data_IF_515134696374
#
_entry.id   IF_515134696374
#
_cell.length_a   1.000
_cell.length_b   1.000
_cell.length_c   1.000
_cell.angle_alpha   90.00
_cell.angle_beta   90.00
_cell.angle_gamma   90.00
#
_symmetry.space_group_name_H-M   'P 1'
#
loop_
_entity.id
_entity.type
_entity.pdbx_description
1 polymer ?
#
# COMPACT_ATOMS: atom_id res chain seq x y z
N UNK A 1 11.36 68.09 -93.94
CA UNK A 1 9.76 67.75 -94.11
C UNK A 1 9.66 66.69 -92.88
N UNK A 2 9.11 66.80 -91.85
CA UNK A 2 8.64 65.58 -91.06
C UNK A 2 7.53 64.64 -91.01
N UNK A 3 7.80 63.33 -91.24
CA UNK A 3 6.90 62.18 -91.22
C UNK A 3 6.88 61.47 -90.26
N UNK A 4 5.75 61.39 -89.60
CA UNK A 4 5.76 60.11 -88.61
C UNK A 4 6.27 58.87 -88.52
N UNK A 5 6.66 58.01 -87.52
CA UNK A 5 6.76 57.08 -87.03
C UNK A 5 6.94 56.74 -85.43
N UNK A 6 5.17 56.34 -85.56
CA UNK A 6 4.61 55.98 -83.66
C UNK A 6 3.74 55.29 -83.59
N UNK A 7 3.49 54.20 -84.21
CA UNK A 7 2.45 53.11 -83.73
C UNK A 7 3.09 51.80 -83.38
N UNK A 8 3.86 51.56 -83.47
CA UNK A 8 4.41 49.84 -83.60
C UNK A 8 4.97 49.55 -82.02
N UNK A 9 5.51 50.29 -81.45
CA UNK A 9 5.82 49.62 -80.26
C UNK A 9 4.77 49.66 -78.82
N UNK A 10 3.58 50.06 -78.93
CA UNK A 10 2.29 49.96 -78.12
C UNK A 10 1.60 48.95 -77.56
N UNK A 11 1.65 47.69 -79.24
CA UNK A 11 0.68 47.23 -79.33
C UNK A 11 1.53 45.50 -79.07
N UNK A 12 2.62 45.65 -78.77
CA UNK A 12 3.52 44.77 -78.87
C UNK A 12 3.76 44.18 -77.02
N UNK A 13 3.71 45.37 -76.02
CA UNK A 13 3.87 45.36 -74.49
C UNK A 13 2.98 45.03 -74.10
N UNK A 14 1.51 45.40 -74.45
CA UNK A 14 -0.01 44.92 -74.44
C UNK A 14 -0.27 43.48 -74.54
N UNK A 15 0.40 43.16 -75.65
CA UNK A 15 0.21 41.48 -75.86
C UNK A 15 1.02 40.35 -74.95
N UNK A 16 2.05 41.17 -74.79
CA UNK A 16 2.90 40.41 -74.05
C UNK A 16 2.27 40.19 -72.25
N UNK A 17 2.20 41.95 -71.96
CA UNK A 17 1.43 41.77 -70.65
C UNK A 17 0.19 41.23 -70.28
N UNK A 18 -0.27 40.73 -71.34
CA UNK A 18 -1.68 39.98 -71.08
C UNK A 18 -1.43 38.35 -71.59
N UNK A 19 -0.66 37.96 -72.10
CA UNK A 19 0.41 36.70 -72.06
C UNK A 19 1.04 36.39 -70.88
N UNK A 20 1.62 37.05 -70.13
CA UNK A 20 1.75 36.97 -68.42
C UNK A 20 1.03 36.51 -67.62
N UNK A 21 -0.33 37.73 -67.68
CA UNK A 21 -1.65 37.70 -66.92
C UNK A 21 -2.18 36.10 -66.89
N UNK A 22 -2.13 35.42 -68.22
CA UNK A 22 -2.49 34.26 -68.24
C UNK A 22 -1.62 32.87 -67.73
N UNK A 23 -1.12 33.04 -67.52
CA UNK A 23 0.14 31.75 -66.90
C UNK A 23 0.38 31.97 -65.42
N UNK A 24 -0.45 32.93 -64.56
CA UNK A 24 -0.86 33.33 -62.71
C UNK A 24 -1.71 32.20 -62.65
N UNK A 25 -2.53 31.46 -63.09
CA UNK A 25 -3.49 30.69 -63.18
C UNK A 25 -3.85 29.50 -62.42
N UNK A 26 -2.74 28.59 -62.59
CA UNK A 26 -2.74 27.30 -62.49
C UNK A 26 -1.69 26.93 -60.78
N UNK A 27 -1.91 27.47 -59.84
CA UNK A 27 -0.88 26.98 -58.71
C UNK A 27 -1.41 25.75 -58.63
N UNK A 28 -1.34 24.29 -58.08
CA UNK A 28 -1.94 23.20 -57.64
C UNK A 28 -1.66 23.61 -56.16
N UNK A 29 -3.09 23.69 -55.51
CA UNK A 29 -3.06 23.40 -54.45
C UNK A 29 -2.74 22.21 -54.06
N UNK A 30 -1.68 22.43 -53.28
CA UNK A 30 -0.75 21.01 -52.44
C UNK A 30 -1.65 20.69 -51.15
N UNK A 31 -2.49 20.21 -51.43
CA UNK A 31 -3.33 19.31 -50.41
C UNK A 31 -2.58 19.01 -49.44
N UNK A 32 -1.94 19.52 -48.46
CA UNK A 32 -0.97 19.08 -47.56
C UNK A 32 -2.07 17.71 -46.90
N UNK A 33 -1.46 16.64 -47.18
CA UNK A 33 -1.33 15.65 -46.37
C UNK A 33 -1.02 15.39 -45.46
N UNK A 34 -1.97 15.89 -44.39
CA UNK A 34 -1.42 16.15 -42.75
C UNK A 34 -1.16 14.17 -42.54
N UNK A 35 0.19 14.08 -42.51
CA UNK A 35 0.82 11.97 -42.08
C UNK A 35 0.47 12.61 -40.57
N UNK A 36 -1.23 11.70 -40.57
CA UNK A 36 -1.17 12.03 -38.66
C UNK A 36 -0.22 11.04 -38.62
N UNK A 37 0.49 10.80 -37.67
CA UNK A 37 1.63 10.82 -36.41
C UNK A 37 0.97 9.60 -36.40
N UNK A 38 1.23 8.69 -36.27
CA UNK A 38 0.50 7.43 -35.63
C UNK A 38 1.54 6.99 -34.28
N UNK A 39 1.03 7.06 -33.34
CA UNK A 39 1.44 7.49 -31.75
C UNK A 39 1.99 5.77 -31.03
N UNK A 40 2.77 5.14 -31.27
CA UNK A 40 3.10 3.84 -30.28
C UNK A 40 2.64 3.88 -29.06
N UNK A 41 1.49 3.13 -28.59
CA UNK A 41 1.23 3.06 -27.47
C UNK A 41 0.80 1.61 -26.76
N UNK A 42 1.24 1.40 -25.26
CA UNK A 42 0.66 0.10 -24.35
C UNK A 42 -0.33 0.46 -23.92
N UNK A 43 -0.81 -0.65 -23.93
CA UNK A 43 -2.37 -0.80 -23.51
C UNK A 43 -2.81 -2.04 -22.34
N UNK A 44 -3.70 -1.92 -21.51
CA UNK A 44 -4.08 -3.43 -20.54
C UNK A 44 -5.71 -3.04 -20.96
N UNK A 45 -6.68 -4.30 -20.73
CA UNK A 45 -7.43 -4.33 -20.61
C UNK A 45 -8.44 -4.35 -19.79
N UNK A 46 -9.30 -3.52 -18.90
CA UNK A 46 -10.25 -2.93 -18.35
C UNK A 46 -10.55 -4.70 -17.85
N UNK A 47 -10.16 -4.99 -16.44
CA UNK A 47 -10.67 -6.15 -15.59
C UNK A 47 -11.36 -6.08 -14.41
N UNK A 48 -12.61 -7.37 -14.20
CA UNK A 48 -12.70 -7.29 -12.79
C UNK A 48 -12.58 -7.68 -12.09
N UNK A 49 -11.88 -7.12 -10.48
CA UNK A 49 -10.82 -7.65 -9.94
C UNK A 49 -11.51 -6.89 -8.55
N UNK A 50 -11.37 -8.44 -7.30
CA UNK A 50 -11.44 -8.08 -5.71
C UNK A 50 -10.62 -6.94 -5.56
N UNK A 51 -10.75 -6.05 -5.12
CA UNK A 51 -10.19 -4.66 -4.07
C UNK A 51 -10.78 -4.73 -2.57
N UNK A 52 -9.91 -4.27 -2.01
CA UNK A 52 -10.20 -4.04 -0.34
C UNK A 52 -9.48 -2.67 -0.07
N UNK A 53 -11.07 -2.28 0.20
CA UNK A 53 -10.24 -0.92 0.66
C UNK A 53 -9.76 -1.22 2.22
N UNK A 54 -8.80 -0.79 2.43
CA UNK A 54 -7.67 -0.94 3.68
C UNK A 54 -7.63 0.76 3.93
N UNK A 55 -7.23 0.76 5.58
CA UNK A 55 -6.35 1.25 6.50
C UNK A 55 -5.03 0.87 6.97
N UNK A 56 -4.42 1.44 6.55
CA UNK A 56 -2.57 1.13 6.81
C UNK A 56 -2.28 2.05 7.71
N UNK A 57 -1.58 1.15 8.64
CA UNK A 57 -1.39 1.45 10.43
C UNK A 57 -0.08 0.79 10.53
N UNK A 58 0.62 1.15 11.43
CA UNK A 58 1.88 0.74 11.66
C UNK A 58 1.57 0.66 13.20
N UNK A 59 2.04 -0.54 14.48
CA UNK A 59 2.35 -0.64 15.49
C UNK A 59 3.46 -2.05 15.86
N UNK A 60 3.04 -1.87 17.04
CA UNK A 60 4.16 -2.43 18.06
C UNK A 60 3.30 -4.46 18.08
N UNK A 61 4.21 -5.52 17.50
CA UNK A 61 3.51 -6.64 18.20
C UNK A 61 3.74 -7.21 19.71
N UNK A 62 2.82 -7.14 20.32
CA UNK A 62 3.07 -7.62 21.86
C UNK A 62 2.54 -9.21 22.50
N UNK A 63 2.98 -9.71 23.16
CA UNK A 63 2.38 -10.97 23.54
C UNK A 63 0.89 -10.83 23.87
N UNK A 64 0.11 -11.91 23.60
CA UNK A 64 -0.94 -12.04 24.27
C UNK A 64 -1.24 -11.36 25.95
N UNK A 65 -0.52 -12.07 26.46
CA UNK A 65 -0.26 -11.96 28.00
C UNK A 65 1.22 -12.00 28.47
N UNK A 66 1.52 -10.68 29.02
CA UNK A 66 2.86 -10.46 29.42
C UNK A 66 2.82 -9.98 30.97
N UNK A 67 3.51 -11.16 31.89
CA UNK A 67 4.07 -10.25 33.39
C UNK A 67 5.20 -10.31 33.92
N UNK A 68 6.16 -9.15 34.41
CA UNK A 68 6.97 -9.21 35.22
C UNK A 68 6.43 -9.91 36.91
N UNK A 69 7.56 -10.63 37.12
CA UNK A 69 7.47 -11.10 37.93
C UNK A 69 8.22 -10.40 38.89
N UNK A 70 7.72 -10.49 40.63
CA UNK A 70 8.32 -9.57 41.51
C UNK A 70 8.31 -10.85 42.99
N UNK A 71 9.40 -10.44 43.88
CA UNK A 71 9.25 -11.22 44.59
C UNK A 71 8.36 -10.87 46.02
N UNK A 72 7.62 -11.86 46.51
CA UNK A 72 6.36 -11.54 47.38
C UNK A 72 7.46 -11.35 49.06
N UNK A 73 8.92 -11.51 48.81
CA UNK A 73 9.59 -11.78 50.15
C UNK A 73 10.93 -10.90 49.29
N UNK A 74 11.55 -10.20 50.32
CA UNK A 74 13.28 -9.68 50.52
C UNK A 74 14.16 -10.86 50.82
N UNK A 75 15.00 -10.66 50.20
CA UNK A 75 16.15 -11.82 50.53
C UNK A 75 17.10 -12.64 49.34
N UNK A 76 18.09 -13.41 49.31
CA UNK A 76 19.02 -13.14 48.21
C UNK A 76 18.28 -14.71 47.17
N UNK A 77 18.81 -14.40 46.18
CA UNK A 77 18.53 -15.30 45.08
C UNK A 77 19.72 -15.90 45.61
N UNK A 78 19.16 -17.55 45.59
CA UNK A 78 20.26 -18.90 46.04
C UNK A 78 19.79 -19.77 44.43
N UNK A 79 18.94 -19.81 44.04
CA UNK A 79 18.95 -20.64 42.70
C UNK A 79 18.09 -19.93 41.81
N UNK A 80 18.99 -20.18 40.35
CA UNK A 80 17.93 -20.04 39.20
C UNK A 80 17.37 -21.17 38.67
N UNK A 81 16.01 -21.58 38.23
CA UNK A 81 15.16 -22.89 38.25
C UNK A 81 14.84 -22.79 36.50
N UNK A 82 15.00 -21.16 36.04
CA UNK A 82 14.72 -21.04 34.60
C UNK A 82 15.67 -20.13 34.24
N UNK A 83 15.90 -19.82 32.84
CA UNK A 83 16.95 -18.83 31.88
C UNK A 83 15.97 -18.38 30.90
N UNK A 84 16.55 -17.42 30.06
CA UNK A 84 15.84 -16.91 29.29
C UNK A 84 15.34 -17.94 27.63
N UNK A 85 14.08 -17.75 27.77
CA UNK A 85 13.55 -19.19 26.71
C UNK A 85 13.13 -19.93 27.47
N UNK A 86 13.73 -20.44 28.28
CA UNK A 86 12.51 -21.71 28.92
C UNK A 86 11.16 -21.90 29.56
N UNK A 87 10.53 -22.69 29.14
CA UNK A 87 8.47 -22.92 29.20
C UNK A 87 8.92 -22.85 30.66
N UNK A 88 7.59 -22.12 31.02
CA UNK A 88 6.93 -22.36 32.12
C UNK A 88 5.74 -22.10 32.38
N UNK A 89 5.23 -23.00 33.36
CA UNK A 89 4.04 -23.02 33.90
C UNK A 89 3.39 -22.17 35.16
N UNK A 90 1.96 -21.89 34.70
CA UNK A 90 1.57 -21.07 36.10
C UNK A 90 2.25 -21.89 37.52
N UNK A 91 2.41 -21.17 38.68
CA UNK A 91 3.03 -21.29 39.82
C UNK A 91 4.39 -22.51 40.17
N UNK A 92 4.94 -22.46 38.47
CA UNK A 92 6.18 -22.77 38.37
C UNK A 92 7.17 -22.04 39.41
N UNK A 93 8.28 -22.43 39.95
CA UNK A 93 9.43 -21.86 40.74
C UNK A 93 10.15 -21.65 39.55
N UNK A 94 10.85 -19.91 39.39
CA UNK A 94 11.51 -19.59 38.02
C UNK A 94 12.97 -18.92 39.08
N UNK A 95 12.72 -19.04 40.17
CA UNK A 95 13.96 -18.95 41.54
C UNK A 95 13.81 -19.38 42.66
N UNK A 96 14.56 -19.04 43.30
CA UNK A 96 14.22 -19.37 45.01
C UNK A 96 14.97 -18.20 45.64
N UNK A 97 14.66 -17.50 46.68
CA UNK A 97 14.97 -16.65 48.20
C UNK A 97 15.50 -17.38 49.35
N UNK A 98 17.00 -17.00 49.29
CA UNK A 98 16.91 -17.06 50.95
C UNK A 98 16.45 -16.04 51.26
N UNK A 99 15.44 -16.19 52.78
CA UNK A 99 15.00 -15.02 53.63
C UNK A 99 16.85 -14.96 54.84
N UNK A 100 16.67 -14.13 54.37
CA UNK A 100 18.53 -13.85 55.80
C UNK A 100 17.82 -12.98 56.72
N UNK A 101 17.35 -13.99 57.93
CA UNK A 101 16.95 -13.17 58.97
C UNK A 101 17.65 -13.56 60.39
N UNK A 102 18.34 -12.90 60.80
CA UNK A 102 19.72 -12.85 62.04
C UNK A 102 18.92 -14.10 62.73
N UNK A 103 19.29 -15.24 63.35
CA UNK A 103 18.74 -15.86 64.01
C UNK A 103 17.22 -16.73 64.10
N UNK A 104 16.56 -16.96 62.40
CA UNK A 104 15.78 -17.66 61.80
C UNK A 104 16.33 -18.68 60.93
N UNK A 105 15.89 -19.66 60.46
CA UNK A 105 16.41 -20.83 59.64
C UNK A 105 14.75 -20.79 58.91
N UNK A 106 14.41 -19.66 57.74
CA UNK A 106 13.30 -20.45 56.89
C UNK A 106 13.58 -21.01 55.92
N UNK A 107 12.78 -21.80 55.35
CA UNK A 107 12.76 -22.85 54.09
C UNK A 107 12.82 -21.78 52.63
N UNK A 108 13.57 -22.12 51.83
CA UNK A 108 13.99 -21.47 50.34
C UNK A 108 12.32 -21.18 49.93
N UNK A 109 12.25 -19.43 49.66
CA UNK A 109 10.92 -18.92 49.01
C UNK A 109 11.15 -18.99 47.64
N UNK A 110 9.91 -19.65 47.28
CA UNK A 110 10.05 -19.95 45.08
C UNK A 110 9.28 -18.10 44.96
N UNK A 111 9.87 -18.12 43.72
CA UNK A 111 9.26 -16.88 43.34
C UNK A 111 8.72 -17.93 41.76
N UNK A 112 7.46 -17.89 41.65
CA UNK A 112 6.74 -18.36 40.97
C UNK A 112 5.90 -17.78 39.93
N UNK A 113 5.87 -17.97 38.57
CA UNK A 113 5.32 -17.46 37.39
C UNK A 113 3.73 -17.40 37.67
N UNK A 114 3.27 -16.13 37.46
CA UNK A 114 1.94 -15.93 37.55
C UNK A 114 0.94 -16.16 36.22
N UNK A 115 1.72 -16.75 35.19
CA UNK A 115 1.18 -17.27 33.90
C UNK A 115 1.74 -18.72 33.47
N UNK A 116 1.09 -18.63 32.39
CA UNK A 116 2.06 -20.14 31.59
C UNK A 116 2.41 -19.75 30.24
N UNK A 117 3.77 -19.90 30.38
CA UNK A 117 4.53 -19.10 29.04
C UNK A 117 5.36 -19.53 28.99
N UNK A 118 6.48 -18.63 28.31
CA UNK A 118 7.83 -18.70 27.87
C UNK A 118 8.42 -17.26 29.12
N UNK A 119 9.70 -18.13 29.50
CA UNK A 119 10.70 -17.01 30.48
C UNK A 119 11.46 -15.88 29.11
N UNK A 120 10.63 -14.84 28.95
CA UNK A 120 11.34 -13.94 28.18
C UNK A 120 12.84 -13.06 28.13
N UNK A 121 12.80 -12.93 30.02
CA UNK A 121 14.43 -12.65 30.54
C UNK A 121 13.94 -12.68 31.95
N UNK A 122 15.51 -13.04 32.64
CA UNK A 122 15.75 -13.20 33.86
C UNK A 122 16.50 -12.06 34.25
N UNK A 123 16.46 -11.03 34.92
CA UNK A 123 17.00 -10.17 34.71
C UNK A 123 18.09 -9.87 36.41
N UNK A 124 17.80 -10.85 37.84
CA UNK A 124 18.63 -11.13 38.34
C UNK A 124 19.50 -12.21 38.19
N UNK A 125 20.53 -12.06 39.17
CA UNK A 125 21.42 -13.38 39.26
C UNK A 125 22.01 -13.80 40.41
N UNK A 126 22.11 -15.32 40.51
CA UNK A 126 22.84 -15.82 42.00
C UNK A 126 23.72 -15.08 42.95
N UNK A 127 23.01 -14.68 44.21
CA UNK A 127 23.82 -13.88 44.79
C UNK A 127 23.16 -12.81 45.17
N UNK A 128 22.76 -12.52 44.14
CA UNK A 128 21.88 -10.72 44.11
C UNK A 128 20.70 -11.10 45.71
N UNK A 129 20.77 -9.25 46.33
CA UNK A 129 19.59 -9.18 47.41
C UNK A 129 18.58 -8.47 46.30
N UNK A 130 17.72 -9.01 46.06
CA UNK A 130 16.04 -8.63 45.92
C UNK A 130 15.05 -8.04 47.08
N UNK A 131 14.61 -7.22 46.55
CA UNK A 131 13.46 -6.66 46.80
C UNK A 131 11.77 -6.50 46.47
N UNK A 132 10.47 -6.44 47.43
CA UNK A 132 9.29 -6.73 46.66
C UNK A 132 9.17 -5.75 45.12
N UNK A 133 10.25 -4.34 44.90
CA UNK A 133 9.93 -3.62 43.88
C UNK A 133 11.23 -4.56 42.56
N UNK A 134 11.46 -5.19 42.90
CA UNK A 134 12.74 -5.78 41.94
C UNK A 134 12.63 -6.72 40.69
N UNK A 135 12.52 -6.35 39.81
CA UNK A 135 11.89 -7.02 38.59
C UNK A 135 13.00 -8.69 38.32
N UNK A 136 12.06 -10.05 38.64
CA UNK A 136 13.13 -10.70 38.80
C UNK A 136 13.17 -11.49 37.29
N UNK A 137 11.96 -11.84 36.66
CA UNK A 137 11.83 -12.31 35.31
C UNK A 137 10.27 -11.59 34.13
N UNK A 138 10.54 -11.59 33.20
CA UNK A 138 9.17 -11.83 32.43
C UNK A 138 8.99 -12.64 31.94
N UNK A 139 7.68 -12.68 31.75
CA UNK A 139 7.46 -14.14 31.56
C UNK A 139 6.31 -13.77 30.90
N UNK A 140 6.19 -13.99 29.14
CA UNK A 140 5.19 -14.55 27.75
C UNK A 140 4.25 -15.23 27.43
N UNK A 141 3.45 -14.82 27.32
CA UNK A 141 2.45 -15.97 26.46
C UNK A 141 2.17 -15.24 25.27
N UNK A 142 3.00 -16.20 24.34
CA UNK A 142 3.28 -15.46 22.24
C UNK A 142 2.60 -16.58 21.96
N UNK A 143 1.53 -17.88 22.29
CA UNK A 143 1.28 -18.49 21.38
C UNK A 143 -0.07 -17.54 20.21
N UNK A 144 -0.54 -16.34 20.89
CA UNK A 144 -1.11 -15.59 20.39
C UNK A 144 -0.42 -14.63 20.41
N UNK A 145 -0.19 -13.65 19.64
CA UNK A 145 0.13 -12.18 20.00
C UNK A 145 -0.91 -10.87 19.49
N UNK A 146 -0.99 -9.90 19.89
CA UNK A 146 -1.62 -8.74 19.41
C UNK A 146 -0.77 -7.60 19.16
N UNK A 147 -1.85 -6.38 18.03
CA UNK A 147 -1.47 -5.33 17.70
C UNK A 147 -2.70 -3.85 18.53
N UNK A 148 -1.84 -3.36 19.09
CA UNK A 148 -2.71 -2.24 19.29
C UNK A 148 -2.38 -0.94 18.29
N UNK A 149 -3.73 -0.66 17.64
CA UNK A 149 -4.10 0.58 17.25
C UNK A 149 -5.19 1.36 17.17
N UNK A 150 -4.91 2.63 16.83
CA UNK A 150 -5.30 3.78 17.28
C UNK A 150 -6.43 4.22 15.49
N UNK A 151 -7.60 4.33 15.53
CA UNK A 151 -7.93 4.38 14.60
C UNK A 151 -9.25 5.61 14.66
N UNK A 152 -8.79 6.47 13.93
CA UNK A 152 -9.26 7.57 14.06
C UNK A 152 -11.05 7.10 13.97
N UNK A 153 -11.82 8.19 14.23
CA UNK A 153 -13.28 8.71 14.89
C UNK A 153 -14.37 8.66 13.71
N UNK A 154 -13.52 8.80 12.63
CA UNK A 154 -14.14 8.89 11.04
C UNK A 154 -14.11 7.40 10.51
N UNK A 155 -13.66 6.64 10.67
CA UNK A 155 -13.70 5.29 10.42
C UNK A 155 -14.45 3.90 11.06
N UNK A 156 -14.74 4.97 12.26
CA UNK A 156 -15.24 3.58 13.51
C UNK A 156 -16.34 3.55 13.39
N UNK A 157 -17.39 3.41 12.07
CA UNK A 157 -18.64 3.14 11.86
C UNK A 157 -18.44 1.88 10.90
N UNK A 158 -16.87 1.78 10.62
CA UNK A 158 -16.53 0.67 9.19
C UNK A 158 -15.46 -0.52 10.12
N UNK A 159 -15.57 -0.08 11.32
CA UNK A 159 -14.68 -0.66 12.26
C UNK A 159 -15.50 -2.33 13.18
N UNK A 160 -15.11 -3.38 12.87
CA UNK A 160 -16.34 -4.58 13.87
C UNK A 160 -15.17 -5.34 14.70
N UNK A 161 -15.93 -5.96 14.75
CA UNK A 161 -15.20 -7.34 16.13
C UNK A 161 -15.35 -8.62 14.75
N UNK A 162 -14.24 -8.92 14.49
CA UNK A 162 -13.81 -10.17 13.59
C UNK A 162 -13.79 -9.67 12.37
N UNK A 163 -13.22 -8.12 12.01
CA UNK A 163 -12.54 -8.07 10.88
C UNK A 163 -11.23 -7.67 10.62
N UNK A 164 -10.77 -8.56 9.55
CA UNK A 164 -9.54 -9.18 9.03
C UNK A 164 -9.07 -7.88 8.99
N UNK A 165 -7.36 -8.36 9.19
CA UNK A 165 -6.48 -7.65 9.24
C UNK A 165 -5.09 -8.30 8.71
N UNK A 166 -4.35 -7.86 7.35
CA UNK A 166 -2.95 -8.02 6.96
C UNK A 166 -2.00 -7.57 7.82
N UNK A 167 -0.95 -8.43 8.29
CA UNK A 167 0.17 -7.86 8.75
C UNK A 167 1.27 -8.38 8.09
N UNK A 168 2.31 -7.72 8.00
CA UNK A 168 3.53 -7.72 7.22
C UNK A 168 4.97 -7.16 8.25
N UNK A 169 5.26 -7.95 8.81
CA UNK A 169 6.77 -7.57 9.93
C UNK A 169 7.86 -7.61 8.91
N UNK A 170 9.13 -6.89 9.31
CA UNK A 170 10.21 -6.77 8.34
C UNK A 170 11.08 -7.92 8.49
N UNK A 171 10.86 -9.15 9.47
CA UNK A 171 11.72 -10.35 9.84
C UNK A 171 11.23 -11.27 8.55
N UNK A 172 10.14 -10.75 8.22
CA UNK A 172 9.49 -12.11 7.22
C UNK A 172 9.02 -11.65 6.00
N UNK A 173 9.58 -10.75 4.99
CA UNK A 173 9.40 -10.21 4.37
C UNK A 173 7.76 -10.06 3.22
N UNK A 174 8.42 -11.63 2.50
CA UNK A 174 7.86 -12.50 1.68
C UNK A 174 6.36 -13.17 2.03
N UNK A 175 6.25 -12.63 3.51
CA UNK A 175 4.87 -13.22 4.22
C UNK A 175 3.87 -12.45 4.68
N UNK A 176 2.73 -12.90 4.86
CA UNK A 176 1.50 -12.19 5.07
C UNK A 176 1.14 -12.92 6.40
N UNK A 177 1.09 -11.92 7.32
CA UNK A 177 0.07 -12.81 8.55
C UNK A 177 -1.17 -12.68 8.65
N UNK A 178 -1.91 -13.32 8.59
CA UNK A 178 -3.74 -12.84 8.88
C UNK A 178 -3.96 -12.79 10.79
N UNK A 179 -4.54 -11.32 10.89
CA UNK A 179 -5.39 -11.18 11.93
C UNK A 179 -6.34 -10.90 12.31
N UNK A 180 -6.99 -10.77 13.00
CA UNK A 180 -8.87 -10.30 13.40
C UNK A 180 -8.86 -9.29 14.83
N UNK A 181 -9.83 -8.38 14.37
CA UNK A 181 -10.04 -7.39 15.10
C UNK A 181 -10.87 -7.75 16.13
N UNK A 182 -10.10 -8.21 17.28
CA UNK A 182 -10.70 -8.99 18.75
C UNK A 182 -11.37 -7.71 19.66
N UNK A 183 -11.08 -6.82 19.65
CA UNK A 183 -11.42 -5.10 20.80
C UNK A 183 -11.28 -4.06 20.13
N UNK A 184 -12.71 -3.66 20.34
CA UNK A 184 -12.41 -1.94 20.24
C UNK A 184 -12.88 -1.45 20.99
N UNK A 185 -11.91 -0.03 21.51
CA UNK A 185 -12.63 1.00 22.77
C UNK A 185 -14.27 1.17 22.70
N UNK A 186 -14.41 1.04 23.36
CA UNK A 186 -16.14 2.27 23.53
C UNK A 186 -16.15 3.54 23.66
N UNK A 187 -14.12 3.96 23.90
CA UNK A 187 -14.06 5.64 24.63
C UNK A 187 -12.89 5.86 23.56
N UNK A 188 -13.04 6.92 22.44
CA UNK A 188 -12.56 7.74 21.97
C UNK A 188 -11.63 8.97 22.99
N UNK A 189 -9.91 8.82 22.21
CA UNK A 189 -9.46 9.54 23.04
C UNK A 189 -9.62 11.13 22.53
N UNK A 190 -9.52 12.03 23.56
CA UNK A 190 -10.01 13.57 23.63
C UNK A 190 -8.80 13.86 23.18
N UNK A 191 -7.37 13.61 23.17
CA UNK A 191 -6.44 14.11 22.74
C UNK A 191 -5.95 13.95 21.07
N UNK A 192 -6.12 12.73 20.97
CA UNK A 192 -5.96 11.97 19.41
C UNK A 192 -7.58 12.04 18.33
N UNK A 193 -8.80 12.08 19.21
CA UNK A 193 -9.92 11.46 18.39
C UNK A 193 -10.09 10.62 17.89
N UNK A 194 -9.16 8.88 18.31
CA UNK A 194 -8.96 7.96 17.76
C UNK A 194 -9.78 7.03 19.01
N UNK A 195 -10.37 6.17 18.71
CA UNK A 195 -10.88 5.12 19.73
C UNK A 195 -9.41 3.74 19.35
N UNK A 196 -8.40 2.90 20.67
CA UNK A 196 -8.03 2.09 20.49
C UNK A 196 -8.70 0.77 20.05
N UNK A 197 -7.86 0.15 18.86
CA UNK A 197 -8.91 -1.41 18.75
C UNK A 197 -7.34 -2.43 19.05
N UNK A 198 -7.91 -3.42 19.41
CA UNK A 198 -6.56 -4.76 19.67
C UNK A 198 -6.87 -5.73 18.33
N UNK A 199 -6.09 -6.11 17.76
CA UNK A 199 -6.13 -6.70 16.29
C UNK A 199 -4.82 -8.32 16.98
N UNK A 200 -5.87 -9.34 17.19
CA UNK A 200 -4.93 -10.90 17.31
C UNK A 200 -4.38 -11.46 15.82
N UNK A 201 -3.54 -11.90 16.17
CA UNK A 201 -2.74 -13.00 15.49
C UNK A 201 -2.77 -14.65 15.94
N UNK A 202 -2.67 -15.72 15.49
CA UNK A 202 -2.40 -16.84 15.95
C UNK A 202 -0.84 -16.93 15.33
N UNK A 203 0.19 -17.66 16.65
CA UNK A 203 1.37 -17.46 16.49
C UNK A 203 2.04 -19.07 16.77
N UNK A 204 1.02 -20.12 17.15
CA UNK A 204 1.77 -21.69 17.38
C UNK A 204 3.01 -22.01 17.09
N UNK A 205 3.59 -21.21 15.99
CA UNK A 205 4.66 -21.72 15.42
C UNK A 205 5.99 -20.36 16.37
N UNK A 206 5.40 -19.82 17.13
CA UNK A 206 6.01 -18.37 17.75
C UNK A 206 7.29 -17.69 16.97
N UNK A 207 6.76 -17.69 15.93
CA UNK A 207 8.03 -16.88 15.10
C UNK A 207 7.48 -15.49 15.34
N UNK A 208 6.65 -15.37 15.41
CA UNK A 208 6.49 -13.34 15.80
C UNK A 208 6.83 -13.04 17.59
N UNK A 209 7.51 -12.11 17.56
CA UNK A 209 8.41 -11.86 18.66
C UNK A 209 7.62 -10.61 19.64
N UNK A 210 7.12 -10.60 20.75
CA UNK A 210 6.73 -9.12 21.02
C UNK A 210 8.20 -7.94 21.16
N UNK A 211 7.80 -7.02 20.64
CA UNK A 211 9.08 -6.12 20.09
C UNK A 211 9.14 -6.08 19.19
N UNK A 212 8.77 -6.73 18.01
CA UNK A 212 8.79 -6.66 16.42
C UNK A 212 7.83 -5.17 16.09
N UNK A 213 8.06 -4.80 14.95
CA UNK A 213 7.20 -3.88 14.50
C UNK A 213 6.71 -4.58 13.29
N UNK A 214 5.51 -4.04 12.97
CA UNK A 214 4.24 -4.63 12.27
C UNK A 214 3.74 -3.50 11.38
N UNK A 215 3.50 -3.53 10.03
CA UNK A 215 2.30 -2.68 9.14
C UNK A 215 1.44 -3.88 9.15
N UNK A 216 0.12 -2.95 9.45
CA UNK A 216 -1.25 -3.40 9.27
C UNK A 216 -2.22 -2.60 8.03
N UNK A 217 -2.92 -3.66 7.01
CA UNK A 217 -3.60 -3.28 6.44
C UNK A 217 -4.83 -3.64 7.11
N UNK A 218 -5.47 -2.85 7.42
CA UNK A 218 -7.29 -2.76 8.48
C UNK A 218 -7.88 -3.23 7.19
N UNK A 219 -8.87 -3.77 6.37
CA UNK A 219 -9.98 -4.87 5.26
C UNK A 219 -11.07 -3.65 6.34
N UNK A 220 -11.55 -2.84 5.75
CA UNK A 220 -12.90 -1.84 6.31
C UNK A 220 -13.62 -1.93 5.19
N UNK A 221 -13.29 -2.20 4.02
CA UNK A 221 -14.50 -2.53 2.45
C UNK A 221 -14.31 -3.79 1.99
N UNK A 222 -15.32 -4.80 1.49
CA UNK A 222 -14.69 -5.92 0.50
C UNK A 222 -15.39 -5.04 -0.69
N UNK A 223 -14.73 -5.17 -2.34
CA UNK A 223 -15.43 -4.45 -3.17
C UNK A 223 -14.87 -5.35 -4.39
N UNK A 224 -16.27 -6.54 -4.32
CA UNK A 224 -16.42 -7.86 -5.77
C UNK A 224 -16.29 -7.23 -6.83
N UNK A 225 -15.53 -8.05 -7.88
CA UNK A 225 -15.66 -7.53 -9.56
C UNK A 225 -16.02 -6.58 -10.04
N UNK A 226 -15.32 -5.31 -9.78
CA UNK A 226 -15.39 -4.08 -9.49
C UNK A 226 -14.26 -3.96 -10.77
N UNK A 227 -14.48 -3.22 -11.80
CA UNK A 227 -13.98 -2.36 -13.11
C UNK A 227 -12.76 -1.44 -12.35
N UNK A 228 -11.38 -1.76 -12.88
CA UNK A 228 -10.16 -1.51 -12.65
C UNK A 228 -8.75 -1.36 -13.59
N UNK A 229 -8.35 0.07 -13.09
CA UNK A 229 -7.34 0.06 -14.01
C UNK A 229 -6.04 0.33 -13.59
N UNK A 230 -5.01 0.47 -14.04
CA UNK A 230 -3.64 0.72 -13.27
C UNK A 230 -3.51 2.60 -13.11
N UNK A 231 -2.61 2.71 -12.15
CA UNK A 231 -2.72 4.24 -11.54
C UNK A 231 -1.87 4.42 -13.00
N UNK A 232 -1.18 4.01 -13.79
CA UNK A 232 -0.32 4.84 -14.95
C UNK A 232 -1.15 5.31 -16.23
N UNK A 233 -2.30 4.62 -16.42
CA UNK A 233 -3.15 5.29 -17.44
C UNK A 233 -4.06 6.19 -16.75
N UNK A 234 -3.89 6.46 -15.59
CA UNK A 234 -4.96 8.17 -15.11
C UNK A 234 -3.66 8.91 -15.47
N UNK A 235 -4.95 10.08 -16.16
CA UNK A 235 -4.29 11.19 -16.65
C UNK A 235 -5.24 12.32 -15.97
N UNK A 236 -4.70 13.58 -15.68
CA UNK A 236 -5.99 14.94 -14.80
C UNK A 236 -5.03 14.67 -13.24
N UNK A 237 -6.06 15.52 -12.83
CA UNK A 237 -6.45 15.66 -11.23
C UNK A 237 -7.74 15.48 -10.69
N UNK A 238 -7.67 15.30 -9.51
CA UNK A 238 -9.63 15.00 -9.39
C UNK A 238 -9.95 16.48 -9.25
N UNK A 239 -11.32 16.32 -9.38
CA UNK A 239 -12.37 15.53 -9.72
C UNK A 239 -12.20 15.60 -11.64
N UNK A 240 -11.38 15.87 -12.39
CA UNK A 240 -10.81 15.56 -13.53
C UNK A 240 -10.24 14.48 -14.26
N UNK A 241 -10.00 13.79 -13.92
CA UNK A 241 -9.61 12.65 -13.98
C UNK A 241 -10.27 11.76 -15.58
N UNK A 242 -9.44 11.43 -16.71
CA UNK A 242 -9.71 11.14 -17.71
C UNK A 242 -8.56 9.59 -17.96
N UNK A 243 -8.99 8.94 -19.07
CA UNK A 243 -8.27 7.97 -19.58
C UNK A 243 -8.49 8.26 -21.30
N UNK A 244 -7.48 7.51 -21.81
CA UNK A 244 -7.56 7.53 -23.24
C UNK A 244 -7.62 5.76 -23.64
N UNK A 245 -8.78 5.48 -24.27
CA UNK A 245 -9.46 4.34 -24.43
C UNK A 245 -9.10 4.28 -26.02
N UNK A 246 -8.85 3.27 -26.61
CA UNK A 246 -8.53 2.91 -27.79
C UNK A 246 -9.67 2.41 -28.47
N UNK A 247 -10.39 2.99 -29.69
CA UNK A 247 -11.38 2.71 -30.15
C UNK A 247 -10.71 3.10 -31.86
N UNK A 248 -11.04 1.74 -32.69
CA UNK A 248 -11.05 1.98 -34.27
C UNK A 248 -9.62 2.26 -34.21
N UNK A 249 -8.86 1.76 -33.82
CA UNK A 249 -7.51 2.46 -33.88
C UNK A 249 -7.04 3.79 -33.83
N UNK A 250 -7.47 4.74 -32.88
CA UNK A 250 -7.74 5.78 -32.08
C UNK A 250 -7.67 5.82 -30.64
N UNK A 251 -6.99 7.12 -30.30
CA UNK A 251 -7.34 7.28 -28.56
C UNK A 251 -8.08 8.37 -28.78
N UNK A 252 -9.26 7.89 -27.98
CA UNK A 252 -10.41 8.39 -27.15
C UNK A 252 -10.60 8.67 -25.70
N UNK A 253 -10.42 10.45 -25.53
CA UNK A 253 -10.06 10.90 -24.36
C UNK A 253 -11.39 10.20 -23.56
N UNK A 254 -11.68 9.99 -22.32
CA UNK A 254 -12.51 9.31 -21.70
C UNK A 254 -12.56 9.70 -20.47
N UNK A 255 -13.59 10.69 -19.97
CA UNK A 255 -13.69 11.43 -18.13
C UNK A 255 -14.19 10.22 -17.37
N UNK A 256 -13.43 9.68 -16.10
CA UNK A 256 -13.74 8.34 -15.54
C UNK A 256 -13.88 9.53 -14.13
N UNK A 257 -14.67 8.64 -13.21
CA UNK A 257 -14.85 8.45 -12.35
C UNK A 257 -13.78 7.68 -11.48
N UNK A 258 -13.40 7.88 -10.31
CA UNK A 258 -12.38 7.03 -9.57
C UNK A 258 -13.29 6.45 -8.46
N UNK A 259 -12.79 5.33 -7.51
CA UNK A 259 -13.68 5.31 -6.51
C UNK A 259 -12.14 4.39 -5.51
N UNK A 260 -12.18 2.92 -4.95
CA UNK A 260 -11.36 3.01 -4.12
C UNK A 260 -10.36 2.47 -5.06
N UNK A 261 -8.79 2.76 -3.80
CA UNK A 261 -7.36 1.95 -4.86
C UNK A 261 -6.69 0.71 -3.85
N UNK A 262 -6.56 -0.08 -4.56
CA UNK A 262 -5.30 -1.39 -3.46
C UNK A 262 -4.31 -1.67 -4.54
N UNK A 263 -3.09 -1.60 -4.04
CA UNK A 263 -1.56 -1.27 -4.61
C UNK A 263 -1.71 -0.33 -6.23
N UNK A 264 -1.37 -1.06 -7.32
CA UNK A 264 -1.29 -0.29 -8.17
C UNK A 264 -2.61 0.11 -9.37
N UNK A 265 -4.06 -0.82 -8.33
CA UNK A 265 -4.87 -0.89 -9.34
C UNK A 265 -6.07 0.71 -9.03
N UNK A 266 -6.56 1.05 -9.46
CA UNK A 266 -7.64 1.79 -9.21
C UNK A 266 -9.07 1.68 -9.55
N UNK A 267 -9.94 1.32 -8.42
CA UNK A 267 -11.63 1.41 -8.84
C UNK A 267 -12.21 2.12 -10.00
N UNK A 268 -13.15 2.08 -11.07
CA UNK A 268 -13.35 3.05 -12.11
C UNK A 268 -14.81 2.81 -11.76
N UNK A 269 -15.20 3.86 -11.18
CA UNK A 269 -16.94 3.64 -10.69
C UNK A 269 -17.97 4.25 -12.35
N UNK A 270 -17.57 5.38 -12.56
CA UNK A 270 -17.74 5.48 -14.14
C UNK A 270 -17.06 6.29 -15.22
N UNK A 271 -17.81 5.61 -16.38
CA UNK A 271 -16.66 6.17 -17.83
C UNK A 271 -16.27 5.35 -18.18
N UNK A 272 -15.76 4.06 -18.15
CA UNK A 272 -15.27 2.70 -18.91
C UNK A 272 -16.02 1.56 -18.24
N UNK A 273 -15.76 0.79 -19.18
CA UNK A 273 -16.35 -0.88 -18.93
C UNK A 273 -15.47 -1.96 -18.92
N UNK A 274 -16.31 -2.91 -18.29
CA UNK A 274 -15.24 -4.33 -18.94
C UNK A 274 -14.68 -4.45 -20.08
N UNK A 275 -13.28 -5.08 -20.40
CA UNK A 275 -12.72 -5.16 -21.54
C UNK A 275 -12.46 -4.07 -22.58
N UNK A 276 -12.60 -2.85 -21.86
CA UNK A 276 -11.94 -1.64 -22.82
C UNK A 276 -10.87 -1.88 -22.38
N UNK A 277 -9.89 -1.24 -23.58
CA UNK A 277 -8.38 -1.11 -23.96
C UNK A 277 -8.12 0.21 -23.19
N UNK A 278 -7.27 0.39 -22.15
CA UNK A 278 -7.15 1.64 -21.79
C UNK A 278 -5.83 1.99 -22.37
N UNK A 279 -5.01 2.88 -22.78
CA UNK A 279 -3.75 3.03 -22.52
C UNK A 279 -3.07 3.64 -21.09
N UNK A 280 -1.77 2.26 -21.23
CA UNK A 280 -0.60 2.73 -20.21
C UNK A 280 0.23 3.39 -20.08
N UNK A 281 1.20 3.27 -21.15
CA UNK A 281 2.67 3.81 -21.89
C UNK A 281 2.26 4.33 -23.15
N UNK A 282 2.35 5.61 -23.11
CA UNK A 282 2.04 6.51 -24.42
C UNK A 282 1.33 7.82 -24.68
N UNK A 283 0.62 7.75 -23.07
CA UNK A 283 -0.61 8.29 -23.18
C UNK A 283 0.29 10.29 -22.74
N UNK A 284 0.99 10.67 -22.88
CA UNK A 284 1.52 11.74 -22.52
C UNK A 284 1.71 12.57 -23.93
N UNK A 285 1.78 12.01 -25.34
CA UNK A 285 1.68 12.31 -26.39
C UNK A 285 0.04 12.33 -27.40
N UNK A 286 -0.63 11.59 -26.74
CA UNK A 286 -1.71 11.57 -27.14
C UNK A 286 -2.65 13.22 -26.65
N UNK A 287 -3.36 12.91 -27.64
CA UNK A 287 -4.60 14.10 -28.02
C UNK A 287 -5.96 13.26 -28.64
N UNK A 288 -7.06 13.86 -28.30
CA UNK A 288 -8.09 13.46 -28.38
C UNK A 288 -8.75 13.06 -30.07
N UNK A 289 -9.23 11.82 -30.35
CA UNK A 289 -8.68 11.31 -31.88
C UNK A 289 -7.45 10.89 -32.37
N UNK A 290 -5.75 11.32 -31.42
CA UNK A 290 -4.55 10.79 -31.95
C UNK A 290 -5.00 9.67 -32.96
N UNK A 291 -4.42 9.10 -34.11
CA UNK A 291 -4.11 7.58 -34.58
C UNK A 291 -3.15 7.07 -33.66
N UNK A 292 -3.49 5.72 -33.25
CA UNK A 292 -2.04 4.70 -32.69
C UNK A 292 -1.98 3.61 -33.34
N UNK A 293 -0.65 3.20 -32.65
CA UNK A 293 -0.07 1.99 -33.24
C UNK A 293 -0.25 1.41 -31.64
N UNK A 294 -0.81 -0.12 -31.72
CA UNK A 294 -0.53 -1.10 -30.60
C UNK A 294 0.74 -1.69 -30.17
N UNK A 295 1.53 -1.63 -29.54
CA UNK A 295 2.79 -1.96 -29.03
C UNK A 295 2.02 -3.30 -28.80
N UNK A 296 2.12 -4.83 -29.29
CA UNK A 296 1.74 -6.22 -28.67
C UNK A 296 3.44 -6.44 -28.03
N UNK A 297 3.17 -6.83 -27.05
CA UNK A 297 3.91 -7.55 -25.71
C UNK A 297 3.86 -8.82 -26.29
N UNK A 298 4.99 -8.90 -26.89
CA UNK A 298 5.14 -10.53 -27.08
C UNK A 298 6.40 -10.59 -25.79
N UNK A 299 6.13 -11.40 -24.99
CA UNK A 299 6.67 -11.70 -23.69
C UNK A 299 7.89 -11.98 -24.19
N UNK A 300 8.70 -12.11 -24.96
CA UNK A 300 10.35 -11.87 -24.77
C UNK A 300 10.83 -10.34 -25.64
N UNK A 301 11.37 -9.49 -24.93
CA UNK A 301 11.99 -7.92 -24.96
C UNK A 301 12.38 -7.87 -26.52
N UNK A 302 11.42 -8.17 -27.54
CA UNK A 302 11.52 -7.32 -28.80
C UNK A 302 10.45 -6.36 -29.00
N UNK A 303 9.86 -5.84 -29.49
CA UNK A 303 8.72 -5.37 -29.87
C UNK A 303 8.64 -5.19 -31.38
N UNK A 304 7.69 -5.52 -31.98
CA UNK A 304 7.59 -5.44 -33.45
C UNK A 304 5.96 -4.79 -33.67
N UNK A 305 6.54 -3.62 -34.05
CA UNK A 305 5.26 -2.78 -34.35
C UNK A 305 4.02 -3.33 -35.57
N UNK A 306 3.09 -3.94 -35.34
CA UNK A 306 2.17 -3.35 -36.47
C UNK A 306 1.13 -2.78 -36.51
#
# INVERSE_FOLDING_TARGET
>A
MRSQVTGHRSQVKFILILFILLMAGCQPKVEKQEVQEVIPVKTERVALRDLNEVLEYVGNIKARDEALVYPKVSGKIIEKTKVDGSAVKKGEPIAYIDRDETGLKFEKAPIESPLTGIVGRVYVDIGQNVFGQTPIALVVNIDKVKIGLDIPERYLPKASLGQEAEIKVDAYPQEVFAGEVTKISPVVSLENRAAPIEITLNNQDQRLKSGMFARVSLIIEKHASIPVILKEAIMGKEPDNYVYLIENNKAVMKKITLGIHSGPYYEVREGIKEGALVVIVGQQRLYDNAAVALEINNGNGQGELK
#
